data_IF_538769357425
#
_entry.id   IF_538769357425
#
_cell.length_a   1.000
_cell.length_b   1.000
_cell.length_c   1.000
_cell.angle_alpha   90.00
_cell.angle_beta   90.00
_cell.angle_gamma   90.00
#
_symmetry.space_group_name_H-M   'P 1'
#
loop_
_entity.id
_entity.type
_entity.pdbx_description
1 polymer ?
#
# COMPACT_ATOMS: atom_id res chain seq x y z
N UNK A 1 -29.76 -25.02 17.40
CA UNK A 1 -30.04 -24.58 15.86
C UNK A 1 -30.58 -23.51 15.83
N UNK A 2 -28.81 -22.19 14.97
CA UNK A 2 -28.22 -23.08 14.40
C UNK A 2 -27.00 -20.83 14.60
N UNK A 3 -26.12 -21.04 14.97
CA UNK A 3 -24.75 -20.02 14.90
C UNK A 3 -24.46 -19.97 15.67
N UNK A 4 -24.02 -20.82 16.31
CA UNK A 4 -22.79 -21.28 17.27
C UNK A 4 -20.95 -20.91 16.55
N UNK A 5 -20.59 -20.44 16.94
CA UNK A 5 -18.58 -20.48 16.90
C UNK A 5 -18.42 -20.64 15.34
N UNK A 6 -18.29 -19.34 15.18
CA UNK A 6 -16.73 -18.94 13.47
C UNK A 6 -16.12 -18.09 14.31
N UNK A 7 -15.90 -17.14 15.20
CA UNK A 7 -14.38 -16.71 15.92
C UNK A 7 -13.01 -17.36 15.40
N UNK A 8 -13.09 -18.34 15.65
CA UNK A 8 -11.72 -18.82 15.64
C UNK A 8 -11.07 -19.07 14.40
N UNK A 9 -11.56 -19.46 13.24
CA UNK A 9 -11.03 -19.57 12.37
C UNK A 9 -10.30 -18.66 11.77
N UNK A 10 -11.21 -17.29 11.32
CA UNK A 10 -10.49 -15.89 11.12
C UNK A 10 -9.03 -15.57 11.90
N UNK A 11 -9.53 -15.81 13.96
CA UNK A 11 -8.02 -15.38 14.45
C UNK A 11 -6.96 -16.18 14.32
N UNK A 12 -7.35 -17.62 13.83
CA UNK A 12 -6.10 -18.32 13.37
C UNK A 12 -5.54 -18.47 12.32
N UNK A 13 -6.14 -17.52 11.23
CA UNK A 13 -5.32 -17.12 9.80
C UNK A 13 -4.48 -15.64 10.00
N UNK A 14 -5.37 -14.87 10.64
CA UNK A 14 -4.40 -13.63 11.39
C UNK A 14 -3.33 -14.01 11.79
N UNK A 15 -3.85 -15.05 12.84
CA UNK A 15 -2.18 -15.39 13.47
C UNK A 15 -0.79 -16.17 12.59
N UNK A 16 -1.62 -17.11 11.26
CA UNK A 16 -0.57 -17.75 10.96
C UNK A 16 -0.07 -16.49 9.82
N UNK A 17 -0.78 -15.40 9.20
CA UNK A 17 -0.52 -14.48 8.12
C UNK A 17 0.29 -13.91 8.82
N UNK A 18 0.49 -13.31 9.98
CA UNK A 18 1.20 -12.76 10.85
C UNK A 18 2.66 -13.85 11.66
N UNK A 19 2.49 -14.29 11.51
CA UNK A 19 3.59 -15.80 12.23
C UNK A 19 4.28 -15.51 10.33
N UNK A 20 3.90 -15.95 9.21
CA UNK A 20 4.64 -16.04 8.53
C UNK A 20 4.83 -14.56 7.71
N UNK A 21 4.49 -13.34 7.68
CA UNK A 21 5.03 -12.52 7.62
C UNK A 21 6.40 -11.66 8.27
N UNK A 22 6.42 -12.07 9.71
CA UNK A 22 7.36 -11.73 10.82
C UNK A 22 8.07 -13.05 10.61
N UNK A 23 8.47 -14.20 10.27
CA UNK A 23 9.19 -14.91 9.84
C UNK A 23 9.83 -14.65 8.52
N UNK A 24 8.92 -14.28 7.64
CA UNK A 24 10.17 -13.64 6.57
C UNK A 24 10.91 -12.42 6.75
N UNK A 25 10.37 -11.45 7.13
CA UNK A 25 10.80 -9.96 7.82
C UNK A 25 12.41 -10.10 8.62
N UNK A 26 12.13 -11.63 9.38
CA UNK A 26 13.20 -11.84 10.44
C UNK A 26 14.42 -12.41 9.45
N UNK A 27 14.00 -13.29 8.82
CA UNK A 27 14.53 -14.16 7.31
C UNK A 27 15.29 -12.81 6.51
N UNK A 28 14.64 -12.08 6.26
CA UNK A 28 15.17 -10.80 5.53
C UNK A 28 16.18 -9.69 5.97
N UNK A 29 15.60 -9.60 7.33
CA UNK A 29 16.64 -8.73 7.48
C UNK A 29 18.01 -9.37 7.92
N UNK A 30 18.08 -10.60 8.71
CA UNK A 30 19.12 -11.56 8.94
C UNK A 30 20.43 -11.50 6.74
N UNK A 31 19.45 -11.92 6.25
CA UNK A 31 20.04 -11.67 4.81
C UNK A 31 20.60 -10.34 4.83
N UNK A 32 21.70 -10.15 5.04
CA UNK A 32 22.80 -8.76 4.48
C UNK A 32 22.10 -8.30 3.15
N UNK A 33 21.71 -7.18 2.44
CA UNK A 33 22.06 -6.87 1.01
C UNK A 33 23.10 -7.72 0.96
N UNK A 34 23.37 -8.81 -0.24
CA UNK A 34 23.75 -8.98 -1.37
C UNK A 34 25.38 -7.49 -1.62
N UNK A 35 26.54 -7.40 -1.85
CA UNK A 35 27.11 -6.49 -2.63
C UNK A 35 26.43 -5.61 -3.62
N UNK A 36 26.01 -4.60 -3.30
CA UNK A 36 25.47 -4.27 -5.02
C UNK A 36 26.67 -4.20 -5.99
N UNK A 37 25.93 -4.72 -6.86
CA UNK A 37 27.12 -4.58 -8.34
C UNK A 37 26.83 -3.10 -8.70
N UNK A 38 28.34 -3.10 -8.84
CA UNK A 38 28.27 -0.92 -9.05
C UNK A 38 27.41 -0.52 -10.00
N UNK A 39 26.91 0.19 -10.01
CA UNK A 39 25.71 0.82 -11.07
C UNK A 39 26.43 0.97 -12.36
N UNK A 40 25.63 0.33 -13.39
CA UNK A 40 26.27 1.04 -14.78
C UNK A 40 25.28 2.44 -15.19
N UNK A 41 26.00 3.62 -15.90
CA UNK A 41 25.46 4.48 -15.91
C UNK A 41 24.57 4.10 -17.12
N UNK A 42 22.82 3.85 -16.93
CA UNK A 42 21.92 4.49 -17.85
C UNK A 42 21.00 4.77 -17.06
N UNK A 43 21.52 6.25 -17.79
CA UNK A 43 20.47 7.35 -17.51
C UNK A 43 18.99 6.81 -17.92
N UNK A 44 18.16 6.91 -16.87
CA UNK A 44 16.90 6.70 -17.22
C UNK A 44 16.64 8.36 -17.09
N UNK A 45 16.41 8.80 -18.71
CA UNK A 45 16.09 10.33 -18.95
C UNK A 45 14.81 10.91 -17.75
N UNK A 46 15.16 11.13 -16.87
CA UNK A 46 13.82 12.03 -15.84
C UNK A 46 13.64 12.82 -17.00
N UNK A 47 12.36 12.57 -17.84
CA UNK A 47 11.45 14.10 -18.31
C UNK A 47 11.50 14.60 -17.46
N UNK A 48 12.03 15.66 -16.94
CA UNK A 48 11.13 17.11 -16.28
C UNK A 48 9.91 17.20 -16.75
N UNK A 49 9.32 17.25 -16.12
CA UNK A 49 7.85 18.18 -16.56
C UNK A 49 8.18 19.55 -16.23
N UNK A 50 8.60 20.00 -17.22
CA UNK A 50 9.26 21.72 -17.23
C UNK A 50 7.52 22.67 -17.15
N UNK A 51 8.15 22.47 -15.70
CA UNK A 51 7.34 23.86 -15.10
C UNK A 51 7.26 25.13 -15.88
N UNK A 52 6.55 25.69 -16.85
CA UNK A 52 6.35 26.56 -17.52
C UNK A 52 4.61 26.96 -16.89
N UNK A 53 5.46 27.68 -15.78
CA UNK A 53 4.60 28.63 -14.97
C UNK A 53 3.22 29.61 -16.28
N UNK A 54 2.39 29.38 -16.72
CA UNK A 54 1.77 30.38 -16.66
C UNK A 54 0.65 30.55 -15.90
N UNK A 55 0.54 31.83 -15.46
CA UNK A 55 -0.43 32.12 -13.98
C UNK A 55 -1.79 32.66 -15.12
N UNK A 56 -2.49 31.92 -14.18
CA UNK A 56 -3.80 32.90 -14.88
C UNK A 56 -4.70 32.73 -12.81
N UNK A 57 -5.39 33.51 -12.25
CA UNK A 57 -5.53 34.06 -10.93
C UNK A 57 -6.91 33.52 -10.41
N UNK A 58 -6.25 33.17 -9.13
CA UNK A 58 -7.52 32.57 -8.19
C UNK A 58 -8.11 31.16 -8.42
N UNK A 59 -8.11 30.29 -7.49
CA UNK A 59 -8.85 29.18 -7.08
C UNK A 59 -8.49 28.37 -5.67
N UNK A 60 -8.24 29.47 -4.72
CA UNK A 60 -8.38 28.67 -3.51
C UNK A 60 -9.37 27.39 -2.96
N UNK A 61 -10.09 27.55 -3.87
CA UNK A 61 -11.14 26.39 -3.81
C UNK A 61 -10.67 24.75 -4.56
N UNK A 62 -10.46 24.75 -5.49
CA UNK A 62 -9.77 23.69 -6.55
C UNK A 62 -8.66 22.66 -5.93
N UNK A 63 -7.96 23.36 -4.53
CA UNK A 63 -7.29 22.41 -3.80
C UNK A 63 -7.68 21.72 -2.91
N UNK A 64 -8.61 22.73 -2.02
CA UNK A 64 -9.70 22.44 -0.75
C UNK A 64 -10.02 20.98 -1.36
N UNK A 65 -11.32 21.18 -2.91
CA UNK A 65 -12.39 20.40 -3.27
C UNK A 65 -11.17 18.99 -3.58
N UNK A 66 -10.11 19.24 -3.80
CA UNK A 66 -9.24 17.58 -4.39
C UNK A 66 -8.85 17.14 -3.02
N UNK A 67 -8.43 17.74 -2.06
CA UNK A 67 -8.25 16.99 -0.70
C UNK A 67 -9.50 16.91 -0.04
N UNK A 68 -10.69 17.51 0.27
CA UNK A 68 -11.71 16.92 1.21
C UNK A 68 -12.44 15.46 0.11
N UNK A 69 -12.23 15.39 -1.11
CA UNK A 69 -12.56 14.45 -1.79
C UNK A 69 -11.94 13.00 -1.84
N UNK A 70 -10.28 13.71 -1.83
CA UNK A 70 -9.47 12.49 -1.25
C UNK A 70 -9.72 11.86 0.54
N UNK A 71 -9.93 12.87 1.24
CA UNK A 71 -10.11 12.42 2.62
C UNK A 71 -11.47 12.14 3.12
N UNK A 72 -12.37 11.98 2.06
CA UNK A 72 -13.61 11.24 2.25
C UNK A 72 -13.49 9.72 1.74
N UNK A 73 -13.21 10.02 0.31
CA UNK A 73 -12.74 8.17 0.26
C UNK A 73 -11.79 7.72 0.53
N UNK A 74 -10.70 8.40 1.44
CA UNK A 74 -10.05 7.36 2.54
C UNK A 74 -10.88 7.11 3.38
N UNK A 75 -11.70 8.02 4.28
CA UNK A 75 -12.38 7.40 5.34
C UNK A 75 -13.33 6.14 5.46
N UNK A 76 -14.27 6.32 3.54
CA UNK A 76 -14.58 5.41 3.46
C UNK A 76 -13.91 4.40 2.88
N UNK A 77 -12.75 4.34 2.27
CA UNK A 77 -11.62 2.84 2.35
C UNK A 77 -11.75 2.20 3.77
N UNK A 78 -10.99 2.97 4.49
CA UNK A 78 -11.19 2.51 6.24
C UNK A 78 -11.87 2.13 6.95
N UNK A 79 -13.54 2.29 6.30
CA UNK A 79 -14.54 2.17 6.98
C UNK A 79 -14.50 0.03 6.11
N UNK A 80 -14.41 0.72 5.04
CA UNK A 80 -14.81 -0.42 4.19
C UNK A 80 -13.56 -1.74 3.51
N UNK A 81 -11.96 -1.10 4.34
CA UNK A 81 -11.08 -2.14 4.09
C UNK A 81 -11.20 -3.76 4.68
N UNK A 82 -11.13 -4.74 3.87
CA UNK A 82 -10.82 -5.83 4.92
C UNK A 82 -10.11 -6.20 6.13
N UNK A 83 -10.37 -6.60 6.82
CA UNK A 83 -9.27 -6.46 8.14
C UNK A 83 -7.93 -8.00 7.99
N UNK A 84 -8.66 -8.38 7.19
CA UNK A 84 -7.01 -9.53 7.11
C UNK A 84 -7.01 -9.84 5.37
N UNK A 85 -6.33 -11.15 5.25
CA UNK A 85 -6.29 -11.44 3.33
C UNK A 85 -7.28 -12.00 3.11
N UNK A 86 -7.89 -10.81 2.12
CA UNK A 86 -8.66 -11.39 1.19
C UNK A 86 -8.95 -12.00 -0.01
N UNK A 87 -9.65 -12.95 -0.44
CA UNK A 87 -9.52 -13.33 -2.09
C UNK A 87 -8.49 -12.55 -2.89
N UNK A 88 -8.13 -13.05 -4.02
CA UNK A 88 -7.85 -12.68 -5.48
C UNK A 88 -6.53 -11.49 -5.39
N UNK A 89 -6.63 -11.00 -5.36
CA UNK A 89 -5.07 -10.09 -5.73
C UNK A 89 -4.57 -9.43 -4.28
N UNK A 90 -5.37 -9.13 -3.09
CA UNK A 90 -5.48 -8.48 -1.87
C UNK A 90 -4.42 -9.94 -1.09
N UNK A 91 -4.41 -10.98 -0.89
CA UNK A 91 -3.68 -11.93 -0.84
C UNK A 91 -2.08 -11.97 -0.98
N UNK A 92 -2.24 -11.46 -2.62
CA UNK A 92 -0.59 -11.55 -3.26
C UNK A 92 0.30 -10.00 -2.80
N UNK A 93 -0.77 -8.97 -2.81
CA UNK A 93 -0.31 -8.05 -2.47
C UNK A 93 0.21 -7.83 -0.82
N UNK A 94 -0.66 -8.62 -0.08
CA UNK A 94 0.02 -8.86 1.19
C UNK A 94 1.14 -10.01 1.89
N UNK A 95 1.40 -10.75 0.63
CA UNK A 95 2.49 -11.35 1.00
C UNK A 95 3.95 -10.61 0.29
N UNK A 96 3.59 -10.07 -0.88
CA UNK A 96 4.27 -9.19 -1.35
C UNK A 96 5.27 -8.46 -0.46
N UNK A 97 3.98 -7.66 0.55
CA UNK A 97 4.73 -6.51 0.92
C UNK A 97 5.32 -7.47 2.32
N UNK A 98 4.68 -8.48 2.78
CA UNK A 98 6.02 -9.40 3.83
C UNK A 98 7.19 -9.82 3.21
N UNK A 99 7.62 -9.64 1.91
CA UNK A 99 8.70 -10.30 1.56
C UNK A 99 9.54 -9.15 0.44
N UNK A 100 8.83 -7.92 0.84
CA UNK A 100 9.22 -6.70 -0.39
C UNK A 100 9.97 -6.77 -1.60
N UNK A 101 9.09 -8.05 -2.15
CA UNK A 101 9.49 -8.80 -3.44
C UNK A 101 8.61 -7.79 -4.49
N UNK A 102 8.86 -7.51 -6.07
CA UNK A 102 8.40 -7.17 -6.67
C UNK A 102 7.40 -8.36 -7.01
N UNK A 103 5.94 -7.80 -7.72
CA UNK A 103 5.22 -8.43 -8.09
C UNK A 103 5.58 -8.82 -9.69
N UNK A 104 5.39 -9.45 -10.72
CA UNK A 104 5.73 -10.09 -11.86
C UNK A 104 6.10 -8.77 -13.23
N UNK A 105 7.05 -9.00 -13.85
CA UNK A 105 7.21 -7.92 -14.45
C UNK A 105 6.33 -7.23 -15.27
N UNK A 106 6.31 -5.91 -15.24
CA UNK A 106 7.54 -4.86 -14.23
C UNK A 106 7.10 -4.33 -13.21
N UNK A 107 6.13 -5.22 -12.34
CA UNK A 107 5.74 -4.79 -11.26
C UNK A 107 4.99 -3.47 -10.88
N UNK A 108 4.84 -3.48 -9.01
CA UNK A 108 4.47 -2.06 -9.04
C UNK A 108 5.21 -2.18 -7.54
N UNK A 109 6.43 -1.32 -7.69
CA UNK A 109 8.21 -1.42 -6.60
C UNK A 109 7.56 -0.11 -6.12
N UNK A 110 7.35 1.04 -6.46
CA UNK A 110 6.70 1.98 -5.10
C UNK A 110 5.39 1.59 -3.83
N UNK A 111 4.68 0.74 -5.02
CA UNK A 111 3.21 0.06 -4.12
C UNK A 111 4.22 -0.33 -3.22
N UNK A 112 4.82 -1.81 -3.36
CA UNK A 112 5.57 -2.72 -2.52
C UNK A 112 6.32 -2.08 -1.25
N UNK A 113 7.03 -1.04 -1.53
CA UNK A 113 7.65 -0.99 -0.79
C UNK A 113 6.59 0.80 0.34
N UNK A 114 5.77 0.96 -0.21
CA UNK A 114 4.94 1.88 0.82
C UNK A 114 3.78 0.36 1.72
N UNK A 115 3.41 -0.53 1.00
CA UNK A 115 2.75 -1.84 1.44
C UNK A 115 3.71 -2.35 2.70
N UNK A 116 5.08 -2.50 2.05
CA UNK A 116 5.89 -3.59 3.44
C UNK A 116 6.27 -2.46 4.23
N UNK A 117 6.33 -1.28 3.95
CA UNK A 117 6.13 -0.18 5.18
C UNK A 117 5.26 -0.07 6.55
N UNK A 118 3.95 0.10 5.94
CA UNK A 118 2.80 0.19 6.51
C UNK A 118 2.29 -1.49 6.92
N UNK A 119 2.61 -2.65 6.28
CA UNK A 119 2.55 -3.85 6.80
C UNK A 119 3.38 -3.98 8.15
N UNK A 120 4.39 -3.25 8.29
CA UNK A 120 5.46 -3.44 9.39
C UNK A 120 5.41 -2.74 10.58
N UNK A 121 4.36 -1.31 10.51
CA UNK A 121 3.87 -0.63 11.29
C UNK A 121 2.75 -1.07 12.02
N UNK A 122 1.75 -1.28 11.02
CA UNK A 122 1.07 -2.39 11.60
C UNK A 122 0.68 -3.53 12.23
N UNK A 123 1.91 -4.28 11.80
CA UNK A 123 1.97 -5.39 12.61
C UNK A 123 2.72 -5.04 14.33
N UNK A 124 3.39 -4.11 14.00
CA UNK A 124 4.19 -3.56 15.42
C UNK A 124 3.37 -2.87 16.21
N UNK A 125 2.17 -2.53 15.82
CA UNK A 125 0.54 -2.02 16.39
C UNK A 125 -0.20 -3.14 17.00
N UNK A 126 0.03 -4.32 16.66
CA UNK A 126 -0.77 -5.36 16.93
C UNK A 126 -1.93 -6.52 15.72
N UNK A 127 -1.77 -4.93 14.63
CA UNK A 127 -2.89 -5.68 13.84
C UNK A 127 -1.91 -6.51 12.44
N UNK A 128 -2.79 -7.02 11.90
CA UNK A 128 -2.89 -8.08 10.87
C UNK A 128 -1.67 -7.32 9.91
N UNK A 129 -0.81 -7.77 9.27
CA UNK A 129 0.10 -7.94 7.84
C UNK A 129 -0.69 -7.42 6.74
N UNK A 130 -1.79 -7.69 6.63
CA UNK A 130 -2.63 -7.85 5.40
C UNK A 130 -3.62 -6.54 5.63
N UNK A 131 -3.60 -6.24 6.96
CA UNK A 131 -4.06 -5.25 7.43
C UNK A 131 -3.23 -3.48 6.69
N UNK A 132 -2.13 -3.67 6.96
CA UNK A 132 -0.92 -2.46 6.15
C UNK A 132 -1.03 -2.44 5.14
N UNK A 133 -1.03 -3.77 4.06
CA UNK A 133 -1.12 -3.57 2.70
C UNK A 133 -2.51 -3.25 2.27
N UNK A 134 -3.61 -3.49 2.87
CA UNK A 134 -4.49 -2.83 2.74
C UNK A 134 -4.83 -1.67 2.90
N UNK A 135 -4.50 -1.22 3.80
CA UNK A 135 -4.51 0.58 4.05
C UNK A 135 -3.31 1.05 2.94
N UNK A 136 -2.26 0.56 2.84
CA UNK A 136 -1.49 1.28 1.44
C UNK A 136 -2.42 1.22 0.31
N UNK A 137 -3.63 0.11 -0.24
CA UNK A 137 -4.20 0.06 -1.43
C UNK A 137 -5.25 1.65 -0.53
N UNK A 138 -5.37 1.44 0.31
CA UNK A 138 -6.24 2.77 0.73
C UNK A 138 -6.07 4.12 0.47
N UNK A 139 -4.72 4.23 0.89
CA UNK A 139 -4.34 5.65 0.27
C UNK A 139 -4.18 6.14 -0.95
N UNK A 140 -3.40 5.09 -1.71
CA UNK A 140 -3.25 5.26 -2.77
C UNK A 140 -4.65 5.17 -4.07
N UNK A 141 -5.35 4.91 -3.82
CA UNK A 141 -6.83 4.90 -4.00
C UNK A 141 -7.78 6.43 -4.07
N UNK A 142 -7.72 6.48 -2.59
CA UNK A 142 -8.00 7.81 -2.09
C UNK A 142 -7.26 9.01 -3.08
N UNK A 143 -5.82 8.88 -2.75
CA UNK A 143 -4.77 9.91 -3.15
C UNK A 143 -5.71 10.22 -5.03
N UNK A 144 -5.83 9.09 -5.43
CA UNK A 144 -5.92 8.92 -7.04
C UNK A 144 -7.17 10.01 -7.34
N UNK A 145 -8.57 9.65 -6.73
CA UNK A 145 -9.44 9.64 -6.13
C UNK A 145 -9.85 11.63 -6.14
N UNK A 146 -9.10 12.09 -5.63
CA UNK A 146 -8.30 13.59 -5.10
C UNK A 146 -7.95 14.21 -6.10
N UNK A 147 -7.40 13.51 -7.30
CA UNK A 147 -6.70 13.77 -8.39
C UNK A 147 -7.30 15.12 -9.07
N UNK A 148 -6.47 15.96 -10.07
CA UNK A 148 -7.17 16.81 -10.73
C UNK A 148 -7.88 16.08 -11.72
N UNK A 149 -9.14 15.89 -11.09
CA UNK A 149 -10.54 15.28 -12.06
C UNK A 149 -10.50 16.62 -13.21
N UNK A 150 -10.18 16.38 -14.59
CA UNK A 150 -10.46 17.02 -15.70
C UNK A 150 -12.04 17.64 -15.67
N UNK A 151 -12.28 18.68 -15.15
CA UNK A 151 -13.69 19.46 -15.25
C UNK A 151 -14.24 19.47 -16.34
N UNK A 152 -15.02 19.03 -17.33
CA UNK A 152 -15.36 19.46 -18.60
C UNK A 152 -15.36 20.58 -19.06
#
# INVERSE_FOLDING_TARGET
DEGLLLPDEHATQKQKVLEACLTTIAAKAASAPAPLPSPSPCVAEATTPSASAAAAPIAVTARGGSVLAALTVLGVYISTMFPSAGGGDATELAFIACDAAVPHPPGYPTFTMLASLMSRAFAALGFSPAYGSNFASAVTGAAAAGGPFCAP
#
